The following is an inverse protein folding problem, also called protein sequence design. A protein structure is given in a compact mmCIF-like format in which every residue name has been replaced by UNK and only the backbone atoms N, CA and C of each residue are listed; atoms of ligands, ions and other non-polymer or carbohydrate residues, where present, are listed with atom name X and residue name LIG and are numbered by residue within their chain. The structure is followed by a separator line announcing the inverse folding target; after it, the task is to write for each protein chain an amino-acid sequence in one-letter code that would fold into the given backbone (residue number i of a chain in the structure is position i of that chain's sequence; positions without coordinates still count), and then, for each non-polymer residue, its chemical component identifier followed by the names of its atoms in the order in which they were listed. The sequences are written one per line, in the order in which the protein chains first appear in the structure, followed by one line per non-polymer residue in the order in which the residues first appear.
data_IF_806106349327
#
_entry.id   IF_806106349327
#
_cell.length_a   1.000
_cell.length_b   1.000
_cell.length_c   1.000
_cell.angle_alpha   90.00
_cell.angle_beta   90.00
_cell.angle_gamma   90.00
#
_symmetry.space_group_name_H-M   'P 1'
#
loop_
_entity.id
_entity.type
_entity.pdbx_description
1 polymer ?
#
# COMPACT_ATOMS: atom_id res chain seq x y z
N UNK A 1 39.77 37.80 44.60
CA UNK A 1 39.56 36.61 43.92
C UNK A 1 39.13 35.49 44.97
N UNK A 2 37.96 35.25 45.21
CA UNK A 2 37.66 33.55 45.78
C UNK A 2 37.06 32.85 44.61
N UNK A 3 38.08 31.78 44.79
CA UNK A 3 37.40 30.42 44.69
C UNK A 3 36.43 29.99 44.03
N UNK A 4 35.86 29.32 42.68
CA UNK A 4 34.78 28.54 42.39
C UNK A 4 34.85 27.43 43.00
N UNK A 5 33.48 26.93 44.20
CA UNK A 5 33.73 25.97 44.55
C UNK A 5 33.12 24.72 44.10
N UNK A 6 33.67 24.19 42.92
CA UNK A 6 33.05 22.76 42.39
C UNK A 6 32.34 22.23 43.44
N UNK A 7 31.49 21.82 43.53
CA UNK A 7 30.24 21.01 43.67
C UNK A 7 30.16 19.48 43.46
N UNK A 8 30.84 18.47 44.21
CA UNK A 8 30.36 17.25 43.58
C UNK A 8 29.34 16.83 43.66
N UNK A 9 28.35 17.44 43.98
CA UNK A 9 26.78 16.86 43.94
C UNK A 9 26.29 16.96 42.10
N UNK A 10 26.92 18.00 41.88
CA UNK A 10 26.66 18.49 40.31
C UNK A 10 27.32 17.65 39.13
N UNK A 11 28.61 16.70 39.47
CA UNK A 11 28.87 16.09 38.80
C UNK A 11 28.28 14.46 38.59
N UNK A 12 27.63 14.11 39.64
CA UNK A 12 26.52 13.06 39.90
C UNK A 12 25.57 12.95 38.45
N UNK A 13 25.03 13.98 38.90
CA UNK A 13 23.38 14.56 38.06
C UNK A 13 23.99 14.49 36.54
N UNK A 14 25.32 14.77 36.06
CA UNK A 14 25.27 15.25 35.30
C UNK A 14 25.77 13.53 33.98
N UNK A 15 26.27 12.66 34.85
CA UNK A 15 26.65 11.26 34.55
C UNK A 15 25.08 10.37 34.68
N UNK A 16 24.05 11.05 35.31
CA UNK A 16 22.86 10.27 35.37
C UNK A 16 22.19 10.82 34.02
N UNK A 17 22.44 12.33 33.50
CA UNK A 17 21.86 12.43 32.71
C UNK A 17 22.36 11.79 31.63
N UNK A 18 23.73 11.31 31.21
CA UNK A 18 24.09 11.20 29.83
C UNK A 18 23.53 9.62 29.99
N UNK A 19 23.43 9.02 31.10
CA UNK A 19 23.50 7.18 31.27
C UNK A 19 22.06 7.49 30.80
N UNK A 20 20.69 8.40 31.12
CA UNK A 20 19.58 8.26 30.32
C UNK A 20 19.40 8.99 29.43
N UNK A 21 20.13 9.60 28.47
CA UNK A 21 20.15 9.86 27.04
C UNK A 21 20.63 8.67 26.47
N UNK A 22 21.61 7.82 26.84
CA UNK A 22 21.85 6.19 25.77
C UNK A 22 20.87 5.22 26.13
N UNK A 23 20.44 4.97 27.19
CA UNK A 23 18.93 4.27 27.17
C UNK A 23 17.79 4.69 26.87
N UNK A 24 17.46 5.87 26.59
CA UNK A 24 16.10 6.41 25.47
C UNK A 24 16.65 6.22 24.47
N UNK A 25 18.11 6.10 23.80
CA UNK A 25 18.30 5.69 21.95
C UNK A 25 17.85 4.52 22.14
N UNK A 26 17.83 3.60 23.24
CA UNK A 26 17.90 1.96 23.09
C UNK A 26 16.82 1.66 22.94
N UNK A 27 15.92 2.52 23.87
CA UNK A 27 14.52 1.81 23.63
C UNK A 27 13.71 2.25 22.57
N UNK A 28 14.28 3.57 21.31
CA UNK A 28 13.77 3.78 20.07
C UNK A 28 13.92 3.16 19.33
N UNK A 29 15.35 2.15 19.45
CA UNK A 29 15.57 0.93 18.62
C UNK A 29 14.91 -0.50 18.38
N UNK A 30 14.46 -0.37 20.19
CA UNK A 30 13.39 -1.87 20.44
C UNK A 30 11.84 -1.63 19.58
N UNK A 31 11.79 -0.30 19.67
CA UNK A 31 10.41 -0.06 19.78
C UNK A 31 10.45 -0.23 17.43
N UNK A 32 11.32 -0.37 17.09
CA UNK A 32 11.76 -0.34 15.60
C UNK A 32 11.99 -1.85 15.06
N UNK A 33 11.54 -2.91 15.62
CA UNK A 33 11.35 -4.48 14.94
C UNK A 33 9.94 -4.76 15.40
N UNK A 34 8.93 -5.09 14.67
CA UNK A 34 8.16 -6.25 14.07
C UNK A 34 8.87 -6.76 12.46
N UNK A 35 8.81 -7.49 11.70
CA UNK A 35 9.17 -7.63 10.63
C UNK A 35 8.50 -6.85 9.38
N UNK A 36 9.40 -6.51 8.54
CA UNK A 36 9.44 -6.20 7.06
C UNK A 36 9.23 -7.51 6.45
N UNK A 37 8.05 -8.50 7.02
CA UNK A 37 7.45 -9.56 6.19
C UNK A 37 5.81 -9.34 6.09
N UNK A 38 6.02 -8.28 4.99
CA UNK A 38 4.42 -8.11 4.39
C UNK A 38 5.15 -7.21 3.02
N UNK A 39 5.73 -8.44 2.00
CA UNK A 39 5.50 -8.29 0.71
C UNK A 39 4.09 -7.40 0.62
N UNK A 40 3.84 -6.02 -0.01
CA UNK A 40 3.06 -5.27 -0.07
C UNK A 40 2.30 -6.07 -1.35
N UNK A 41 1.57 -7.33 -1.63
CA UNK A 41 0.81 -7.89 -2.37
C UNK A 41 0.08 -6.28 -2.74
N UNK A 42 -0.49 -5.49 -3.39
CA UNK A 42 -1.64 -4.94 -3.52
C UNK A 42 -2.50 -5.65 -4.65
N UNK A 43 -3.35 -5.67 -3.89
CA UNK A 43 -5.17 -6.30 -4.16
C UNK A 43 -5.04 -7.61 -3.86
N UNK A 44 -5.10 -8.27 -2.53
CA UNK A 44 -5.78 -9.13 -2.57
C UNK A 44 -7.29 -8.86 -1.72
N UNK A 45 -7.48 -8.66 -2.67
CA UNK A 45 -9.75 -8.52 -2.69
C UNK A 45 -9.91 -9.87 -1.87
N UNK A 46 -9.41 -10.61 -0.40
CA UNK A 46 -9.88 -11.84 -0.26
C UNK A 46 -11.38 -11.28 0.37
N UNK A 47 -12.53 -11.21 0.01
CA UNK A 47 -13.57 -11.44 1.03
C UNK A 47 -14.69 -10.72 0.09
N UNK A 48 -15.25 -10.67 -1.29
CA UNK A 48 -16.87 -10.75 -1.38
C UNK A 48 -17.66 -11.61 -1.90
N UNK A 49 -18.51 -12.15 -0.80
CA UNK A 49 -19.88 -12.65 -1.02
C UNK A 49 -20.34 -12.06 -1.91
N UNK A 50 -20.06 -11.49 -3.19
CA UNK A 50 -20.54 -11.08 -4.60
C UNK A 50 -21.41 -11.96 -5.68
N UNK A 51 -22.47 -10.88 -6.57
CA UNK A 51 -23.61 -11.22 -6.67
C UNK A 51 -23.81 -12.99 -6.62
N UNK A 52 -24.98 -13.57 -6.35
CA UNK A 52 -24.52 -14.94 -6.46
C UNK A 52 -24.96 -15.52 -7.88
N UNK A 53 -25.01 -14.97 -8.51
CA UNK A 53 -25.94 -15.09 -10.00
C UNK A 53 -24.68 -14.88 -11.60
N UNK A 54 -25.16 -15.51 -12.63
CA UNK A 54 -24.34 -15.23 -13.38
C UNK A 54 -23.49 -14.10 -14.52
N UNK A 55 -24.28 -12.96 -13.70
CA UNK A 55 -24.01 -11.63 -13.82
C UNK A 55 -22.89 -11.63 -12.56
N UNK A 56 -23.11 -11.79 -11.78
CA UNK A 56 -21.48 -11.45 -10.45
C UNK A 56 -20.85 -11.83 -10.72
N UNK A 57 -20.87 -13.45 -11.50
CA UNK A 57 -19.94 -14.03 -11.81
C UNK A 57 -18.71 -13.61 -12.67
N UNK A 58 -19.47 -12.90 -13.95
CA UNK A 58 -18.87 -12.26 -15.06
C UNK A 58 -18.20 -10.98 -14.67
N UNK A 59 -18.63 -10.28 -13.38
CA UNK A 59 -18.40 -9.26 -12.63
C UNK A 59 -16.68 -9.41 -12.10
N UNK A 60 -16.80 -10.22 -11.54
CA UNK A 60 -15.81 -11.26 -10.48
C UNK A 60 -14.59 -11.38 -11.12
N UNK A 61 -15.20 -12.22 -12.80
CA UNK A 61 -13.79 -11.93 -13.71
C UNK A 61 -13.41 -10.79 -14.28
N UNK A 62 -14.32 -10.28 -14.93
CA UNK A 62 -13.55 -8.49 -15.19
C UNK A 62 -13.10 -7.78 -14.08
N UNK A 63 -13.11 -7.68 -13.00
CA UNK A 63 -12.66 -7.13 -11.94
C UNK A 63 -10.93 -8.18 -11.87
N UNK A 64 -11.46 -9.10 -11.86
CA UNK A 64 -10.01 -10.25 -11.62
C UNK A 64 -8.62 -9.69 -13.33
N UNK A 65 -9.22 -9.33 -14.29
CA UNK A 65 -8.60 -9.56 -15.29
C UNK A 65 -7.70 -8.18 -15.65
N UNK A 66 -8.50 -6.90 -14.96
CA UNK A 66 -8.08 -5.80 -14.73
C UNK A 66 -7.45 -5.63 -13.60
N UNK A 67 -7.44 -6.59 -12.73
CA UNK A 67 -6.31 -6.85 -11.73
C UNK A 67 -5.38 -7.40 -11.97
N UNK A 68 -5.16 -8.47 -13.19
CA UNK A 68 -4.12 -9.37 -13.56
C UNK A 68 -3.72 -8.04 -14.49
N UNK A 69 -4.31 -7.31 -15.26
CA UNK A 69 -3.50 -6.36 -16.14
C UNK A 69 -2.83 -5.36 -15.57
N UNK A 70 -3.11 -4.75 -14.29
CA UNK A 70 -2.73 -3.69 -13.37
C UNK A 70 -1.41 -4.53 -12.26
N UNK A 71 -1.31 -5.93 -12.76
CA UNK A 71 -0.27 -6.85 -11.46
C UNK A 71 0.46 -6.86 -12.64
N UNK A 72 0.36 -7.19 -13.76
CA UNK A 72 1.23 -7.43 -14.98
C UNK A 72 2.20 -6.18 -15.85
N UNK A 73 1.65 -4.93 -15.58
CA UNK A 73 2.05 -3.40 -15.73
C UNK A 73 3.08 -3.03 -14.60
N UNK A 74 2.75 -3.63 -13.67
CA UNK A 74 3.83 -3.62 -12.25
C UNK A 74 5.28 -4.22 -12.65
N UNK A 75 4.38 -5.42 -12.83
CA UNK A 75 5.76 -6.64 -13.07
C UNK A 75 7.12 -5.84 -13.98
N UNK A 76 6.45 -5.33 -15.58
CA UNK A 76 6.80 -5.09 -16.49
C UNK A 76 7.86 -3.59 -16.14
N UNK A 77 7.15 -2.76 -15.54
CA UNK A 77 7.71 -1.49 -14.84
C UNK A 77 8.86 -1.96 -13.88
N UNK A 78 8.71 -3.10 -13.14
CA UNK A 78 9.67 -3.06 -12.36
C UNK A 78 10.92 -3.75 -12.52
N UNK A 79 10.31 -4.65 -13.71
CA UNK A 79 12.04 -5.65 -14.32
C UNK A 79 12.42 -4.68 -15.22
N UNK A 80 12.01 -3.51 -16.01
CA UNK A 80 12.80 -2.23 -16.38
C UNK A 80 13.64 -1.87 -15.59
N UNK A 81 13.03 -1.17 -14.35
CA UNK A 81 13.72 -0.76 -13.43
C UNK A 81 15.03 -1.53 -12.46
N UNK A 82 14.68 -2.73 -12.55
CA UNK A 82 15.60 -3.89 -12.42
C UNK A 82 16.61 -4.17 -13.12
N UNK A 83 16.76 -3.85 -14.05
CA UNK A 83 17.75 -4.10 -14.91
C UNK A 83 17.17 -4.97 -15.98
N UNK A 84 16.17 -5.98 -15.64
CA UNK A 84 16.24 -6.91 -16.77
C UNK A 84 15.78 -6.70 -18.35
N UNK A 85 16.07 -7.03 -19.09
CA UNK A 85 16.10 -7.02 -20.68
C UNK A 85 14.55 -7.04 -21.28
N UNK A 86 13.98 -5.74 -20.57
CA UNK A 86 12.88 -5.65 -20.90
C UNK A 86 12.37 -4.14 -21.62
N UNK A 87 12.15 -4.81 -22.97
CA UNK A 87 11.91 -3.23 -23.62
C UNK A 87 10.73 -1.98 -23.19
N UNK A 88 11.52 -0.69 -22.70
CA UNK A 88 10.70 0.44 -22.12
C UNK A 88 8.78 0.28 -22.95
N UNK A 89 9.25 -0.13 -24.80
CA UNK A 89 7.68 0.06 -25.06
C UNK A 89 6.82 -1.27 -24.31
N UNK A 90 7.47 -1.90 -24.25
CA UNK A 90 6.23 -2.86 -23.92
C UNK A 90 6.06 -2.27 -22.10
N UNK A 91 6.87 -2.10 -21.34
CA UNK A 91 6.06 -1.45 -20.24
C UNK A 91 5.35 -0.54 -19.96
N UNK A 92 5.26 0.58 -21.13
CA UNK A 92 4.78 1.76 -21.42
C UNK A 92 3.17 1.19 -21.75
N UNK A 93 3.14 0.70 -22.88
CA UNK A 93 1.78 -0.16 -23.49
C UNK A 93 1.56 -0.82 -22.44
N UNK A 94 2.41 -1.41 -21.55
CA UNK A 94 1.06 -2.17 -20.15
C UNK A 94 0.94 -1.08 -19.43
N UNK A 95 1.12 -0.40 -19.17
CA UNK A 95 0.41 0.44 -18.54
C UNK A 95 -0.52 1.44 -19.03
N UNK A 96 -0.57 1.75 -20.15
CA UNK A 96 -1.70 1.93 -20.43
C UNK A 96 -3.21 0.71 -21.06
N UNK A 97 -2.79 -0.08 -21.43
CA UNK A 97 -3.62 -1.29 -21.25
C UNK A 97 -4.09 -1.17 -19.83
N UNK A 98 -3.45 -1.11 -18.64
CA UNK A 98 -3.87 -1.17 -17.47
C UNK A 98 -4.81 -0.35 -17.00
N UNK A 99 -4.38 1.23 -17.81
CA UNK A 99 -4.80 2.48 -17.46
C UNK A 99 -6.40 2.20 -18.07
N UNK A 100 -6.60 2.12 -19.23
CA UNK A 100 -7.78 1.94 -20.49
C UNK A 100 -8.73 1.15 -19.76
N UNK A 101 -8.49 -0.34 -19.35
CA UNK A 101 -8.77 -1.69 -18.70
C UNK A 101 -9.46 -0.65 -16.81
N UNK A 102 -8.66 -0.36 -16.44
CA UNK A 102 -9.46 0.67 -15.15
C UNK A 102 -10.72 1.55 -15.17
N UNK A 103 -10.27 2.44 -16.11
CA UNK A 103 -11.27 3.13 -16.73
C UNK A 103 -12.28 2.41 -17.18
N UNK A 104 -12.80 1.59 -18.16
CA UNK A 104 -13.66 0.99 -18.51
C UNK A 104 -14.29 0.27 -16.96
N UNK A 105 -13.71 -0.15 -16.05
CA UNK A 105 -14.14 -1.07 -14.85
C UNK A 105 -14.49 0.14 -14.13
N UNK A 106 -14.28 1.53 -13.99
CA UNK A 106 -15.09 2.49 -13.17
C UNK A 106 -16.52 2.66 -13.82
N UNK A 107 -16.42 2.94 -15.44
CA UNK A 107 -17.78 3.10 -16.21
C UNK A 107 -18.84 2.20 -16.30
N UNK A 108 -18.00 0.89 -16.29
CA UNK A 108 -19.17 -0.47 -16.03
C UNK A 108 -19.92 -0.41 -14.58
N UNK A 109 -18.98 -0.03 -13.52
CA UNK A 109 -19.05 -0.09 -11.96
C UNK A 109 -20.58 0.77 -11.74
N UNK A 110 -20.28 2.31 -12.41
CA UNK A 110 -21.47 3.31 -12.21
C UNK A 110 -22.68 3.08 -12.97
N UNK A 111 -22.62 2.34 -13.96
CA UNK A 111 -23.34 2.00 -15.04
C UNK A 111 -24.42 0.56 -14.12
N UNK A 112 -23.46 -0.19 -13.43
CA UNK A 112 -23.93 -1.22 -12.73
C UNK A 112 -25.33 -0.79 -11.71
N UNK A 113 -24.40 0.09 -11.15
CA UNK A 113 -24.69 1.15 -9.45
C UNK A 113 -26.34 2.08 -10.24
N UNK A 114 -25.71 2.26 -11.17
CA UNK A 114 -27.22 3.05 -11.96
C UNK A 114 -28.43 2.29 -12.23
N UNK A 115 -28.11 1.42 -12.82
CA UNK A 115 -29.63 -0.40 -13.23
C UNK A 115 -29.46 -1.11 -11.98
N UNK A 116 -29.10 -1.03 -10.97
CA UNK A 116 -29.73 -1.58 -9.76
C UNK A 116 -30.80 -0.56 -9.13
N UNK A 117 -30.39 1.21 -8.90
CA UNK A 117 -30.97 2.09 -8.65
C UNK A 117 -32.49 2.40 -9.55
N UNK A 118 -32.54 2.02 -10.96
CA UNK A 118 -33.54 2.20 -11.70
C UNK A 118 -34.73 1.57 -11.51
N UNK A 119 -34.14 -0.34 -11.38
CA UNK A 119 -34.83 -1.37 -10.97
C UNK A 119 -35.91 -1.37 -9.85
N UNK A 120 -34.94 -0.45 -8.98
CA UNK A 120 -35.75 -0.34 -7.67
C UNK A 120 -36.96 0.69 -8.08
N UNK A 121 -37.01 1.81 -8.35
CA UNK A 121 -37.22 3.08 -8.49
C UNK A 121 -38.51 2.60 -9.72
N UNK A 122 -38.55 1.39 -10.16
CA UNK A 122 -40.20 0.82 -10.88
C UNK A 122 -40.53 0.17 -10.45
N UNK A 123 -40.34 -0.83 -9.11
CA UNK A 123 -41.13 -1.10 -8.15
C UNK A 123 -41.88 -0.93 -6.85
N UNK A 124 -42.15 0.60 -6.92
CA UNK A 124 -42.75 1.37 -6.12
C UNK A 124 -44.07 2.16 -6.63
#
# INVERSE_FOLDING_TARGET
MTPVQFNPAQMMNLVDMYRQQQTAMEQARQAQAPGVDAAQTPGAVAGANGPTGPFGQLLTEFVGEVNAKQAHSTEMVTGLLSGKDIPLHRAVIAMEEAGVAFQMMVEVRNKLLEGYQELMRMQV
#
